data_IF_016651631324
#
_entry.id   IF_016651631324
#
_cell.length_a   1.000
_cell.length_b   1.000
_cell.length_c   1.000
_cell.angle_alpha   90.00
_cell.angle_beta   90.00
_cell.angle_gamma   90.00
#
_symmetry.space_group_name_H-M   'P 1'
#
loop_
_entity.id
_entity.type
_entity.pdbx_description
1 polymer ?
#
# COMPACT_ATOMS: atom_id res chain seq x y z
N UNK A 1 29.76 7.70 -16.21
CA UNK A 1 29.20 6.30 -14.97
C UNK A 1 27.77 5.64 -15.47
N UNK A 2 27.79 4.76 -16.53
CA UNK A 2 27.02 3.99 -16.68
C UNK A 2 26.27 3.06 -15.92
N UNK A 3 25.25 3.44 -15.62
CA UNK A 3 24.23 2.24 -14.63
C UNK A 3 23.55 1.31 -15.51
N UNK A 4 24.56 0.12 -15.70
CA UNK A 4 23.27 -0.92 -16.22
C UNK A 4 22.56 -1.80 -15.06
N UNK A 5 21.36 -1.92 -14.93
CA UNK A 5 20.35 -2.46 -14.47
C UNK A 5 20.12 -3.39 -15.28
N UNK A 6 20.78 -4.85 -14.10
CA UNK A 6 20.86 -6.24 -14.61
C UNK A 6 19.39 -6.56 -14.09
N UNK A 7 18.45 -7.29 -14.95
CA UNK A 7 16.88 -7.98 -15.23
C UNK A 7 17.25 -9.41 -14.87
N UNK A 8 16.66 -9.90 -13.54
CA UNK A 8 16.54 -11.45 -13.54
C UNK A 8 16.11 -12.02 -14.42
N UNK A 9 16.14 -13.07 -15.34
CA UNK A 9 15.31 -13.55 -15.96
C UNK A 9 15.09 -15.31 -15.52
N UNK A 10 16.06 -15.11 -14.47
CA UNK A 10 15.84 -16.52 -13.58
C UNK A 10 16.55 -16.67 -12.42
N UNK A 11 16.25 -17.27 -11.51
CA UNK A 11 16.81 -17.41 -10.35
C UNK A 11 18.79 -17.49 -9.99
N UNK A 12 19.38 -16.24 -10.21
CA UNK A 12 20.89 -16.60 -10.71
C UNK A 12 21.16 -15.87 -11.50
N UNK A 13 20.95 -15.24 -12.78
CA UNK A 13 20.67 -15.09 -14.42
C UNK A 13 20.49 -14.21 -14.66
N UNK A 14 21.08 -13.18 -14.99
CA UNK A 14 20.90 -11.91 -15.43
C UNK A 14 21.53 -11.14 -16.06
N UNK A 15 20.53 -10.68 -17.21
CA UNK A 15 20.21 -10.29 -18.65
C UNK A 15 20.72 -8.92 -18.04
N UNK A 16 22.12 -8.27 -18.89
CA UNK A 16 22.20 -6.63 -18.99
C UNK A 16 21.57 -5.94 -19.84
N UNK A 17 20.91 -4.94 -19.53
CA UNK A 17 19.82 -4.29 -20.17
C UNK A 17 20.59 -2.87 -20.72
N UNK A 18 20.71 -2.30 -21.49
CA UNK A 18 21.00 -0.81 -21.56
C UNK A 18 20.28 0.76 -21.33
N UNK A 19 20.09 1.38 -20.64
CA UNK A 19 19.65 2.90 -20.81
C UNK A 19 18.62 2.70 -22.11
N UNK A 20 19.21 3.27 -23.46
CA UNK A 20 18.87 2.99 -24.56
C UNK A 20 18.18 1.70 -25.01
N UNK A 21 17.98 0.94 -24.32
CA UNK A 21 17.20 -0.41 -24.51
C UNK A 21 15.44 -0.36 -24.12
N UNK A 22 15.87 -0.01 -22.90
CA UNK A 22 14.88 0.42 -21.76
C UNK A 22 13.94 1.84 -22.38
N UNK A 23 14.70 2.66 -23.11
CA UNK A 23 14.26 3.72 -23.71
C UNK A 23 13.31 3.85 -25.16
N UNK A 24 13.55 2.75 -25.64
CA UNK A 24 13.04 2.02 -26.51
C UNK A 24 11.68 1.51 -26.91
N UNK A 25 11.84 0.50 -25.63
CA UNK A 25 10.40 0.61 -25.49
C UNK A 25 9.36 1.02 -24.19
N UNK A 26 9.57 1.83 -24.13
CA UNK A 26 8.92 3.20 -23.71
C UNK A 26 7.93 3.64 -24.22
N UNK A 27 6.06 3.50 -23.79
CA UNK A 27 5.23 4.12 -24.30
C UNK A 27 5.07 5.57 -24.18
N UNK A 28 4.38 5.82 -25.10
CA UNK A 28 4.28 7.74 -24.51
C UNK A 28 3.34 7.54 -23.52
N UNK A 29 3.78 8.85 -22.95
CA UNK A 29 3.22 8.73 -21.24
C UNK A 29 2.04 10.07 -22.02
N UNK A 30 0.77 9.45 -21.37
CA UNK A 30 0.03 10.17 -21.63
C UNK A 30 -0.77 10.26 -20.00
N UNK A 31 -1.33 11.52 -19.69
CA UNK A 31 -1.21 12.23 -18.20
C UNK A 31 -3.06 11.95 -18.20
N UNK A 32 -3.96 10.22 -18.88
CA UNK A 32 -5.25 10.19 -19.35
C UNK A 32 -5.08 8.40 -18.16
N UNK A 33 -6.36 8.80 -17.66
CA UNK A 33 -6.72 7.02 -17.50
C UNK A 33 -7.73 6.57 -18.32
N UNK A 34 -7.43 5.43 -18.79
CA UNK A 34 -8.26 4.72 -19.60
C UNK A 34 -9.25 3.44 -18.90
N UNK A 35 -9.98 3.70 -18.80
CA UNK A 35 -10.88 2.97 -18.02
C UNK A 35 -11.80 1.99 -18.81
N UNK A 36 -11.37 0.47 -18.53
CA UNK A 36 -11.96 -0.41 -19.85
C UNK A 36 -13.32 -1.15 -19.05
N UNK A 37 -13.27 -1.64 -17.34
CA UNK A 37 -13.96 -2.27 -16.72
C UNK A 37 -14.73 -1.41 -15.56
N UNK A 38 -15.94 -1.97 -15.12
CA UNK A 38 -16.55 -1.48 -13.90
C UNK A 38 -16.34 -2.78 -13.00
N UNK A 39 -16.20 -2.86 -11.83
CA UNK A 39 -16.42 -4.39 -10.54
C UNK A 39 -16.69 -3.53 -9.52
N UNK A 40 -17.89 -4.62 -8.51
CA UNK A 40 -18.19 -4.18 -7.26
C UNK A 40 -16.44 -3.88 -6.09
N UNK A 41 -16.83 -2.84 -5.67
CA UNK A 41 -15.29 -2.79 -5.23
C UNK A 41 -14.63 -4.04 -3.70
N UNK A 42 -15.84 -4.32 -3.19
CA UNK A 42 -15.52 -5.49 -2.55
C UNK A 42 -15.17 -7.39 -3.15
N UNK A 43 -15.35 -7.40 -4.20
CA UNK A 43 -14.05 -8.45 -5.39
C UNK A 43 -12.99 -7.89 -5.50
N UNK A 44 -12.61 -6.58 -5.47
CA UNK A 44 -11.02 -6.42 -5.30
C UNK A 44 -10.18 -6.79 -3.91
N UNK A 45 -9.61 -7.62 -4.21
CA UNK A 45 -8.58 -8.34 -2.89
C UNK A 45 -7.62 -7.25 -2.44
N UNK A 46 -7.51 -6.85 -1.19
CA UNK A 46 -6.91 -5.55 -0.68
C UNK A 46 -5.15 -6.12 -1.17
N UNK A 47 -4.91 -7.42 -1.14
CA UNK A 47 -3.07 -7.30 -1.84
C UNK A 47 -3.08 -7.18 -3.31
N UNK A 48 -4.48 -6.91 -3.98
CA UNK A 48 -3.91 -6.64 -5.42
C UNK A 48 -3.60 -5.48 -5.27
N UNK A 49 -3.40 -4.42 -4.23
CA UNK A 49 -3.43 -3.02 -3.90
C UNK A 49 -1.96 -2.26 -3.92
N UNK A 50 -1.28 -1.68 -4.48
CA UNK A 50 0.23 -1.73 -4.55
C UNK A 50 0.42 -0.42 -2.98
N UNK A 51 -0.65 0.07 -2.41
CA UNK A 51 -0.63 1.11 -1.39
C UNK A 51 0.13 2.72 -2.09
N UNK A 52 0.06 2.21 -3.38
CA UNK A 52 -0.03 3.94 -4.03
C UNK A 52 -1.32 4.39 -4.48
N UNK A 53 -1.81 5.39 -3.54
CA UNK A 53 -2.73 6.13 -4.04
C UNK A 53 -3.03 7.42 -4.50
N UNK A 54 -3.85 7.88 -4.95
CA UNK A 54 -3.59 9.27 -5.15
C UNK A 54 -5.09 10.15 -5.74
N UNK A 55 -5.27 11.24 -4.87
CA UNK A 55 -6.43 12.09 -5.43
C UNK A 55 -6.58 12.07 -7.11
N UNK A 56 -8.30 11.94 -7.75
CA UNK A 56 -7.74 12.36 -9.10
C UNK A 56 -8.91 13.63 -9.00
N UNK A 57 -8.20 14.41 -9.36
CA UNK A 57 -8.94 15.99 -9.61
C UNK A 57 -8.78 15.89 -11.02
N UNK A 58 -9.08 17.44 -11.65
CA UNK A 58 -9.25 17.59 -12.93
C UNK A 58 -8.53 18.30 -12.85
N UNK A 59 -7.60 18.23 -13.63
CA UNK A 59 -6.25 19.42 -14.06
C UNK A 59 -6.77 20.66 -14.87
N UNK A 60 -6.43 21.51 -14.25
CA UNK A 60 -6.73 22.72 -14.86
C UNK A 60 -5.49 23.38 -15.68
N UNK A 61 -4.26 22.82 -16.29
CA UNK A 61 -3.72 22.70 -17.44
C UNK A 61 -4.10 22.28 -19.02
N UNK A 62 -3.61 23.23 -19.70
CA UNK A 62 -3.80 23.32 -21.34
C UNK A 62 -5.06 22.93 -21.73
N UNK A 63 -6.12 23.58 -20.91
CA UNK A 63 -7.70 23.67 -21.22
C UNK A 63 -8.31 24.26 -20.38
N UNK A 64 -9.23 25.36 -20.22
CA UNK A 64 -9.99 25.57 -18.96
C UNK A 64 -10.75 24.28 -18.76
N UNK A 65 -11.09 24.09 -17.30
CA UNK A 65 -11.95 22.74 -17.16
C UNK A 65 -13.12 23.62 -17.36
N UNK A 66 -13.85 23.06 -18.59
CA UNK A 66 -15.30 23.18 -19.23
C UNK A 66 -16.32 22.55 -18.02
N UNK A 67 -18.09 23.48 -18.57
CA UNK A 67 -18.50 22.95 -17.93
C UNK A 67 -18.69 21.32 -18.11
N UNK A 68 -18.43 20.82 -19.72
CA UNK A 68 -18.75 19.44 -19.51
C UNK A 68 -17.95 18.51 -18.95
N UNK A 69 -16.57 19.15 -18.95
CA UNK A 69 -15.38 17.90 -17.82
C UNK A 69 -15.85 18.09 -16.74
N UNK A 70 -16.06 19.18 -15.97
CA UNK A 70 -16.88 19.34 -14.65
C UNK A 70 -18.18 18.15 -14.02
N UNK A 71 -18.94 18.16 -15.44
CA UNK A 71 -20.21 17.46 -15.53
C UNK A 71 -20.00 15.75 -15.74
N UNK A 72 -18.98 15.60 -16.31
CA UNK A 72 -18.50 13.86 -16.67
C UNK A 72 -17.59 13.82 -15.07
N UNK A 73 -16.96 14.45 -14.94
CA UNK A 73 -16.27 13.52 -13.15
C UNK A 73 -16.83 13.88 -12.60
N UNK A 74 -18.10 14.66 -12.08
CA UNK A 74 -19.05 14.37 -11.17
C UNK A 74 -20.37 13.40 -11.40
N UNK A 75 -20.01 13.03 -12.75
CA UNK A 75 -21.46 11.89 -13.14
C UNK A 75 -20.71 10.75 -12.85
N UNK A 76 -19.48 10.69 -13.43
CA UNK A 76 -18.72 9.48 -12.90
C UNK A 76 -19.08 9.48 -11.62
N UNK A 77 -18.78 10.24 -10.80
CA UNK A 77 -17.98 10.35 -9.04
C UNK A 77 -19.37 9.11 -8.67
N UNK A 78 -20.75 9.74 -8.95
CA UNK A 78 -21.81 10.09 -8.53
C UNK A 78 -22.43 8.14 -8.98
N UNK A 79 -22.10 7.69 -10.47
CA UNK A 79 -22.18 6.22 -10.80
C UNK A 79 -21.71 5.70 -9.91
N UNK A 80 -20.28 5.45 -9.38
CA UNK A 80 -19.57 4.74 -8.59
C UNK A 80 -19.69 4.42 -7.45
N UNK A 81 -19.99 5.62 -6.46
CA UNK A 81 -20.37 5.65 -5.33
C UNK A 81 -21.95 5.16 -5.53
N UNK A 82 -23.51 5.12 -6.01
CA UNK A 82 -24.08 4.82 -5.78
C UNK A 82 -24.31 3.28 -6.53
N UNK A 83 -23.55 3.06 -7.20
CA UNK A 83 -23.66 1.05 -7.46
C UNK A 83 -22.02 0.64 -6.65
N UNK A 84 -21.29 1.15 -6.06
CA UNK A 84 -20.41 0.75 -5.14
C UNK A 84 -19.92 -0.11 -5.98
N UNK A 85 -19.32 0.55 -6.72
CA UNK A 85 -18.12 -0.31 -7.98
C UNK A 85 -17.05 1.18 -7.87
N UNK A 86 -16.10 -0.13 -8.47
CA UNK A 86 -14.55 1.00 -9.08
C UNK A 86 -14.71 0.50 -10.41
N UNK A 87 -13.92 1.39 -11.32
CA UNK A 87 -13.33 1.71 -12.73
C UNK A 87 -12.19 1.12 -12.52
N UNK A 88 -11.94 -0.48 -13.27
CA UNK A 88 -10.55 -0.32 -13.16
C UNK A 88 -10.09 -0.31 -14.77
N UNK A 89 -8.84 0.39 -14.76
CA UNK A 89 -7.82 1.08 -15.78
C UNK A 89 -6.50 1.02 -16.13
N UNK A 90 -6.05 1.73 -16.99
CA UNK A 90 -4.89 1.60 -17.16
C UNK A 90 -4.21 3.32 -17.29
N UNK A 91 -3.26 3.44 -16.50
CA UNK A 91 -2.74 4.79 -16.49
C UNK A 91 -0.90 5.09 -17.02
N UNK A 92 -0.65 5.26 -17.97
CA UNK A 92 0.88 5.89 -18.21
C UNK A 92 1.52 6.54 -17.50
N UNK A 93 2.52 6.08 -16.77
CA UNK A 93 3.46 7.42 -16.25
C UNK A 93 4.87 7.24 -16.17
N UNK A 94 5.74 7.96 -16.40
CA UNK A 94 6.88 7.91 -16.83
C UNK A 94 7.35 6.42 -18.02
N UNK A 95 6.79 6.58 -19.25
CA UNK A 95 6.85 5.34 -19.95
C UNK A 95 6.50 3.93 -19.63
N UNK A 96 5.67 3.95 -18.68
CA UNK A 96 5.32 2.19 -18.14
C UNK A 96 3.61 2.59 -17.86
N UNK A 97 3.09 1.71 -17.73
CA UNK A 97 1.24 1.35 -18.16
C UNK A 97 1.53 0.77 -16.84
N UNK A 98 0.37 1.54 -16.36
CA UNK A 98 0.40 0.38 -14.83
C UNK A 98 -1.47 0.48 -14.49
N UNK A 99 -1.89 -0.72 -14.12
CA UNK A 99 -2.83 -1.18 -13.72
C UNK A 99 -3.57 0.20 -12.63
N UNK A 100 -4.60 0.28 -12.56
CA UNK A 100 -5.34 1.20 -11.98
C UNK A 100 -6.95 1.17 -11.14
N UNK A 101 -7.53 1.50 -10.20
CA UNK A 101 -8.61 1.07 -9.55
C UNK A 101 -9.44 2.65 -9.25
N UNK A 102 -9.83 2.85 -9.93
CA UNK A 102 -10.54 4.31 -9.98
C UNK A 102 -11.99 4.22 -8.79
N UNK A 103 -12.42 4.80 -7.91
CA UNK A 103 -13.47 4.63 -7.06
C UNK A 103 -13.70 6.23 -6.40
N UNK A 104 -15.07 5.96 -5.95
CA UNK A 104 -15.43 7.60 -5.50
C UNK A 104 -15.25 7.47 -3.71
N UNK A 105 -14.52 8.64 -3.79
CA UNK A 105 -13.71 8.85 -2.13
C UNK A 105 -14.11 10.19 -2.04
N UNK A 106 -15.04 10.35 -0.59
CA UNK A 106 -15.24 11.11 -0.02
C UNK A 106 -16.11 12.04 -0.73
N UNK A 107 -15.29 14.41 -1.27
CA UNK A 107 -15.39 14.76 -2.33
C UNK A 107 -15.23 14.71 -3.85
N UNK A 108 -14.03 13.80 -4.18
CA UNK A 108 -13.51 13.43 -5.38
C UNK A 108 -13.50 12.09 -5.50
N UNK A 109 -12.69 11.56 -5.91
CA UNK A 109 -12.13 10.03 -6.55
C UNK A 109 -10.80 9.81 -5.92
N UNK A 110 -10.46 8.81 -5.97
CA UNK A 110 -9.34 8.32 -5.45
C UNK A 110 -8.74 6.83 -6.94
N UNK A 111 -7.71 7.10 -7.04
CA UNK A 111 -6.76 6.27 -8.11
C UNK A 111 -5.41 5.40 -6.97
N UNK A 112 -6.06 3.89 -7.14
CA UNK A 112 -5.11 2.95 -6.61
C UNK A 112 -4.67 2.52 -7.55
N UNK A 113 -2.98 2.56 -7.03
CA UNK A 113 -2.29 1.80 -8.29
C UNK A 113 -2.75 -0.24 -7.92
N UNK A 114 -2.43 -0.53 -9.24
CA UNK A 114 -3.05 -2.33 -8.73
C UNK A 114 -1.75 -3.16 -9.20
N UNK A 115 -1.04 -4.05 -8.65
CA UNK A 115 -0.61 -5.28 -9.12
C UNK A 115 -0.87 -5.57 -10.25
N UNK A 116 -0.10 -6.13 -11.29
CA UNK A 116 -0.14 -7.34 -12.05
C UNK A 116 0.11 -8.50 -11.28
N UNK A 117 -0.95 -9.51 -12.06
CA UNK A 117 -1.18 -11.00 -11.64
C UNK A 117 0.27 -11.60 -10.76
N UNK A 118 1.56 -11.14 -11.79
CA UNK A 118 2.47 -12.16 -11.71
C UNK A 118 2.83 -10.99 -10.83
N UNK A 119 3.02 -10.01 -10.19
CA UNK A 119 3.71 -9.34 -9.03
C UNK A 119 2.86 -9.89 -8.09
N UNK A 120 1.83 -10.13 -7.62
CA UNK A 120 1.41 -10.79 -6.55
C UNK A 120 1.64 -11.99 -5.99
N UNK A 121 2.51 -12.46 -4.84
CA UNK A 121 2.42 -13.52 -4.27
C UNK A 121 0.98 -14.94 -4.48
N UNK A 122 1.55 -16.22 -4.62
CA UNK A 122 0.46 -16.91 -4.53
C UNK A 122 0.04 -17.30 -2.45
N UNK A 123 -0.98 -17.36 -2.37
CA UNK A 123 -1.34 -17.37 -0.87
C UNK A 123 -1.10 -18.38 -0.72
N UNK A 124 -0.86 -19.80 -1.33
CA UNK A 124 -0.75 -21.37 -0.76
C UNK A 124 0.91 -21.20 -0.71
N UNK A 125 1.64 -20.24 -1.25
CA UNK A 125 2.64 -20.27 -0.89
C UNK A 125 3.37 -19.62 0.94
N UNK A 126 1.90 -18.86 1.01
CA UNK A 126 2.41 -17.86 2.25
C UNK A 126 1.30 -18.48 3.70
N UNK A 127 0.45 -19.03 3.17
CA UNK A 127 -0.25 -19.27 4.56
C UNK A 127 0.13 -20.73 4.92
N UNK A 128 0.41 -20.81 6.48
CA UNK A 128 0.79 -21.67 7.21
C UNK A 128 -0.29 -22.97 7.83
N UNK A 129 -0.89 -23.89 7.80
CA UNK A 129 -1.76 -24.92 7.76
C UNK A 129 -1.80 -24.32 9.24
N UNK A 130 -3.33 -24.11 10.00
CA UNK A 130 -3.72 -23.60 11.13
C UNK A 130 -3.58 -25.23 12.11
N UNK A 131 -2.68 -24.23 13.10
CA UNK A 131 -2.95 -25.58 14.86
C UNK A 131 -4.20 -25.20 15.45
N UNK A 132 -4.41 -26.33 16.04
CA UNK A 132 -5.98 -26.22 17.21
C UNK A 132 -5.37 -25.50 18.28
N UNK A 133 -6.35 -24.46 18.30
CA UNK A 133 -6.02 -23.68 19.80
C UNK A 133 -6.94 -24.07 20.92
N UNK A 134 -6.64 -23.78 21.92
CA UNK A 134 -7.29 -24.31 23.34
C UNK A 134 -8.06 -23.13 23.69
N UNK A 135 -8.73 -23.67 24.08
CA UNK A 135 -10.50 -22.36 24.85
C UNK A 135 -9.30 -21.36 25.87
N UNK A 136 -8.46 -22.08 26.67
CA UNK A 136 -7.60 -21.42 27.17
C UNK A 136 -6.72 -20.21 26.79
N UNK A 137 -5.92 -20.58 25.68
CA UNK A 137 -5.09 -19.89 24.86
C UNK A 137 -6.25 -18.62 24.04
N UNK A 138 -7.39 -19.21 23.75
CA UNK A 138 -8.29 -18.40 22.74
C UNK A 138 -8.84 -17.40 24.01
N UNK A 139 -8.86 -17.85 25.22
CA UNK A 139 -9.46 -16.60 26.63
C UNK A 139 -8.48 -15.75 26.70
N UNK A 140 -7.21 -15.82 26.59
CA UNK A 140 -5.81 -15.25 27.18
C UNK A 140 -5.67 -14.36 25.90
N UNK A 141 -5.61 -14.74 24.46
CA UNK A 141 -5.33 -13.74 23.54
C UNK A 141 -6.67 -12.62 23.40
N UNK A 142 -8.13 -13.40 23.52
CA UNK A 142 -9.25 -11.68 23.55
C UNK A 142 -9.02 -10.63 24.70
N UNK A 143 -8.21 -11.38 26.03
CA UNK A 143 -8.17 -10.31 27.12
C UNK A 143 -6.82 -9.35 26.80
N UNK A 144 -6.18 -10.08 26.34
CA UNK A 144 -4.88 -9.27 25.35
C UNK A 144 -5.34 -7.96 24.54
N UNK A 145 -6.52 -8.24 23.43
CA UNK A 145 -7.12 -7.74 22.30
C UNK A 145 -7.70 -6.68 23.43
N UNK A 146 -8.54 -7.15 24.17
CA UNK A 146 -9.27 -5.72 25.08
C UNK A 146 -8.05 -4.92 25.73
N UNK A 147 -7.32 -5.48 26.41
CA UNK A 147 -6.26 -4.51 27.07
C UNK A 147 -5.88 -3.43 26.23
N UNK A 148 -5.55 -4.01 24.61
CA UNK A 148 -4.85 -3.35 23.53
C UNK A 148 -5.47 -2.39 22.69
N UNK A 149 -6.94 -2.68 22.95
CA UNK A 149 -7.70 -1.78 22.12
C UNK A 149 -8.05 -0.71 22.13
N UNK A 150 -7.00 0.15 22.03
CA UNK A 150 -7.34 1.54 22.06
C UNK A 150 -7.77 2.54 21.01
N UNK A 151 -8.27 3.58 20.59
CA UNK A 151 -8.76 4.34 19.64
C UNK A 151 -7.46 4.89 18.71
N UNK A 152 -7.19 3.78 17.35
CA UNK A 152 -6.56 4.36 16.69
C UNK A 152 -6.75 6.21 15.79
N UNK A 153 -5.34 6.56 16.77
CA UNK A 153 -5.50 8.13 16.06
C UNK A 153 -3.84 8.24 15.02
N UNK A 154 -4.14 7.82 13.60
CA UNK A 154 -3.25 7.97 12.46
C UNK A 154 -2.59 9.49 12.51
N UNK A 155 -2.79 10.44 13.62
CA UNK A 155 -2.44 11.88 13.31
C UNK A 155 -1.35 11.44 14.60
N UNK A 156 -1.34 10.97 15.19
CA UNK A 156 -0.54 10.79 16.82
C UNK A 156 0.97 10.43 16.33
N UNK A 157 1.14 9.26 15.17
CA UNK A 157 2.07 8.57 14.59
C UNK A 157 3.25 9.41 14.46
N UNK A 158 4.31 9.79 14.99
CA UNK A 158 5.12 10.52 14.52
C UNK A 158 6.58 9.75 14.02
N UNK A 159 7.38 10.31 12.57
CA UNK A 159 8.27 9.61 12.35
C UNK A 159 9.47 9.76 12.99
N UNK A 160 9.75 8.91 13.81
CA UNK A 160 10.93 9.33 14.83
C UNK A 160 12.22 9.15 14.21
N UNK A 161 12.55 8.85 13.09
CA UNK A 161 14.00 8.86 12.13
C UNK A 161 14.05 10.79 11.89
N UNK A 162 12.95 10.83 11.21
CA UNK A 162 13.12 12.59 10.92
C UNK A 162 13.38 13.27 11.75
N UNK A 163 12.01 13.11 13.00
CA UNK A 163 12.75 13.96 14.46
C UNK A 163 14.31 13.72 14.66
N UNK A 164 14.82 12.34 14.85
CA UNK A 164 16.58 12.37 14.82
C UNK A 164 17.05 12.79 14.25
N UNK A 165 16.81 13.02 12.96
CA UNK A 165 17.67 13.58 11.96
C UNK A 165 17.36 15.55 11.95
N UNK A 166 16.43 15.92 12.04
CA UNK A 166 15.79 17.13 12.60
C UNK A 166 16.96 17.81 13.76
N UNK A 167 17.24 16.40 14.64
CA UNK A 167 18.08 17.24 15.89
C UNK A 167 19.64 16.84 15.66
N UNK A 168 19.86 16.38 14.91
CA UNK A 168 21.11 16.03 13.89
C UNK A 168 21.55 17.29 13.65
N UNK A 169 20.36 18.10 12.78
CA UNK A 169 20.78 19.04 11.93
C UNK A 169 20.80 20.40 12.69
N UNK A 170 20.10 20.36 14.14
CA UNK A 170 20.28 21.56 14.90
C UNK A 170 21.28 21.44 15.98
N UNK A 171 22.20 20.11 15.63
CA UNK A 171 23.26 19.94 17.00
C UNK A 171 23.38 19.47 18.28
N UNK A 172 22.30 18.99 18.32
CA UNK A 172 21.97 18.11 19.41
C UNK A 172 22.57 16.70 19.50
N UNK A 173 22.97 16.45 20.89
CA UNK A 173 23.78 15.12 20.79
C UNK A 173 22.27 13.80 20.23
N UNK A 174 22.83 13.03 19.56
CA UNK A 174 22.05 12.10 19.18
C UNK A 174 22.40 10.51 20.51
N UNK A 175 21.73 10.64 21.23
CA UNK A 175 21.73 9.37 22.32
C UNK A 175 21.65 8.39 21.43
N UNK A 176 21.85 6.91 21.13
CA UNK A 176 21.45 6.09 20.54
C UNK A 176 19.86 5.64 21.38
N UNK A 177 19.06 5.13 20.14
CA UNK A 177 17.84 4.68 20.40
C UNK A 177 18.44 3.13 21.21
N UNK A 178 18.22 3.12 22.94
CA UNK A 178 18.10 2.13 23.57
C UNK A 178 17.41 0.66 22.70
N UNK A 179 18.66 0.04 22.06
CA UNK A 179 18.26 -1.73 21.96
C UNK A 179 16.55 -2.21 22.63
N UNK A 180 15.66 -1.89 22.01
CA UNK A 180 14.39 -2.84 22.50
C UNK A 180 14.77 -4.03 22.46
N UNK A 181 15.27 -4.68 23.53
CA UNK A 181 15.72 -6.33 23.89
C UNK A 181 14.46 -7.18 23.43
N UNK A 182 13.74 -7.43 22.33
CA UNK A 182 12.84 -8.77 22.05
C UNK A 182 13.16 -10.10 22.63
N UNK A 183 13.06 -9.89 24.33
CA UNK A 183 13.69 -11.53 24.62
C UNK A 183 12.19 -12.49 24.21
N UNK A 184 12.56 -12.84 23.28
CA UNK A 184 11.88 -14.42 22.87
C UNK A 184 12.04 -15.05 23.91
N UNK A 185 10.84 -15.23 24.83
CA UNK A 185 11.05 -15.99 25.79
C UNK A 185 9.74 -16.84 25.96
N UNK A 186 9.74 -18.04 25.62
CA UNK A 186 9.60 -19.81 25.73
C UNK A 186 8.31 -19.92 24.61
N UNK A 187 8.47 -21.80 24.82
CA UNK A 187 8.02 -22.42 23.78
C UNK A 187 6.43 -22.69 23.92
N UNK A 188 6.06 -22.09 24.80
CA UNK A 188 4.24 -21.74 25.40
C UNK A 188 3.39 -21.05 25.29
N UNK A 189 2.68 -20.65 24.51
CA UNK A 189 1.87 -19.75 23.70
C UNK A 189 1.36 -18.95 25.65
N UNK A 190 0.67 -19.96 26.41
CA UNK A 190 0.24 -19.77 27.66
C UNK A 190 0.97 -18.24 28.59
N UNK A 191 2.35 -19.27 28.30
CA UNK A 191 2.81 -17.97 29.28
C UNK A 191 3.28 -16.45 28.68
N UNK A 192 3.45 -17.03 27.36
CA UNK A 192 4.03 -15.38 26.55
C UNK A 192 2.61 -14.61 26.39
N UNK A 193 1.28 -15.02 26.75
CA UNK A 193 0.06 -13.96 26.33
C UNK A 193 0.00 -13.54 28.51
N UNK A 194 0.37 -14.71 28.94
CA UNK A 194 0.62 -13.91 30.18
C UNK A 194 1.60 -12.48 30.67
N UNK A 195 3.03 -13.00 30.00
CA UNK A 195 3.85 -12.04 30.42
C UNK A 195 3.31 -10.90 29.23
N UNK A 196 2.76 -10.60 28.30
CA UNK A 196 2.66 -9.70 27.37
C UNK A 196 1.33 -9.32 27.91
N UNK A 197 0.01 -9.65 28.64
CA UNK A 197 -0.93 -8.70 29.68
C UNK A 197 -0.37 -7.94 30.97
N UNK A 198 0.83 -8.92 31.66
CA UNK A 198 1.73 -7.87 32.77
C UNK A 198 2.48 -6.72 32.11
N UNK A 199 3.03 -6.97 31.22
CA UNK A 199 3.77 -5.98 30.60
C UNK A 199 3.03 -4.78 30.24
N UNK A 200 1.60 -4.73 29.93
CA UNK A 200 0.69 -3.45 29.38
C UNK A 200 0.67 -2.45 30.29
N UNK A 201 0.90 -2.88 31.71
CA UNK A 201 0.63 -1.85 32.99
C UNK A 201 1.22 -0.65 32.92
#
# INVERSE_FOLDING_TARGET
NDWDKGFEVSKGEFVRITQEQIDAIKLPSEESIDLFSFVPIETINPVWRSGDSYYVGIAEGKGKINKLGRKTYTLLKQVLDLKGIAGVGKLCVRGKETLVLVESYHRGMLLTKLYFAEQVRDDEEVFVEGVDITPEEAKLGLDLVERLENGFDYKGYKDTYVEALQKIIEGEPVTELAEVKHEVASDNLVALLKQSVEATV
#
